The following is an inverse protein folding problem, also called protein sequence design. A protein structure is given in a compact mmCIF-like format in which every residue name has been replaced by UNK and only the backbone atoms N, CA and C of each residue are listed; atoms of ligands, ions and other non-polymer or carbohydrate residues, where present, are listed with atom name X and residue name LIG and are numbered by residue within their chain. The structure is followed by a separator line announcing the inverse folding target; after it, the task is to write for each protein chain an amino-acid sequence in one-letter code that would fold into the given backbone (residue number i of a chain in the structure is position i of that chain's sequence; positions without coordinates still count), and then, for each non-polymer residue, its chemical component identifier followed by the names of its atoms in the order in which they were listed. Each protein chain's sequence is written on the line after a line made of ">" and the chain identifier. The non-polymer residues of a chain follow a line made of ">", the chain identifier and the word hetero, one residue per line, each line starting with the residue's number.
data_IF_529561824941
#
_entry.id   IF_529561824941
#
_cell.length_a   1.000
_cell.length_b   1.000
_cell.length_c   1.000
_cell.angle_alpha   90.00
_cell.angle_beta   90.00
_cell.angle_gamma   90.00
#
_symmetry.space_group_name_H-M   'P 1'
#
loop_
_entity.id
_entity.type
_entity.pdbx_description
1 polymer ?
#
# COMPACT_ATOMS: atom_id res chain seq x y z
N UNK A 1 -2.27 -11.75 27.35
CA UNK A 1 -3.45 -12.24 26.01
C UNK A 1 -3.58 -10.50 25.56
N UNK A 2 -3.04 -9.55 24.44
CA UNK A 2 -2.61 -8.47 24.60
C UNK A 2 -2.21 -8.00 23.16
N UNK A 3 -2.18 -8.69 22.90
CA UNK A 3 -1.49 -8.07 20.89
C UNK A 3 -2.59 -8.55 19.95
N UNK A 4 -3.70 -8.67 19.95
CA UNK A 4 -5.21 -8.99 19.33
C UNK A 4 -5.78 -7.07 19.25
N UNK A 5 -5.82 -6.40 20.77
CA UNK A 5 -6.37 -4.90 20.55
C UNK A 5 -5.66 -4.26 19.90
N UNK A 6 -4.28 -4.10 20.29
CA UNK A 6 -3.03 -3.03 19.60
C UNK A 6 -3.54 -2.87 18.33
N UNK A 7 -3.27 -4.33 17.29
CA UNK A 7 -3.19 -4.34 15.73
C UNK A 7 -4.83 -3.33 14.99
N UNK A 8 -5.70 -3.70 16.07
CA UNK A 8 -7.33 -3.36 15.78
C UNK A 8 -7.49 -1.89 15.79
N UNK A 9 -6.60 -1.84 17.07
CA UNK A 9 -6.68 0.37 17.14
C UNK A 9 -5.87 1.06 16.04
N UNK A 10 -4.69 0.35 15.81
CA UNK A 10 -3.79 0.74 14.77
C UNK A 10 -4.39 0.73 13.20
N UNK A 11 -4.96 -0.79 12.92
CA UNK A 11 -5.82 -0.48 12.08
C UNK A 11 -6.53 0.47 11.82
N UNK A 12 -7.39 0.86 12.46
CA UNK A 12 -8.60 1.59 12.90
C UNK A 12 -8.55 3.56 12.79
N UNK A 13 -6.88 3.78 13.11
CA UNK A 13 -6.16 4.48 13.28
C UNK A 13 -5.80 4.66 11.78
N UNK A 14 -4.92 3.71 11.54
CA UNK A 14 -4.65 3.47 9.51
C UNK A 14 -5.79 4.24 8.99
N UNK A 15 -7.02 3.19 9.05
CA UNK A 15 -8.14 3.61 8.06
C UNK A 15 -8.63 5.45 8.35
N UNK A 16 -8.62 5.87 9.37
CA UNK A 16 -9.10 7.29 9.83
C UNK A 16 -7.65 8.13 8.60
N UNK A 17 -6.86 8.05 9.29
CA UNK A 17 -5.69 8.65 8.52
C UNK A 17 -5.92 8.90 6.83
N UNK A 18 -5.78 6.98 6.30
CA UNK A 18 -5.93 7.39 5.02
C UNK A 18 -7.64 7.71 4.25
N UNK A 19 -8.66 7.47 5.42
CA UNK A 19 -10.10 8.74 4.89
C UNK A 19 -9.69 10.14 4.74
N UNK A 20 -8.75 10.49 5.49
CA UNK A 20 -8.23 11.55 5.85
C UNK A 20 -7.52 12.28 4.07
N UNK A 21 -6.66 10.88 4.05
CA UNK A 21 -5.88 11.66 3.02
C UNK A 21 -6.87 11.73 1.60
N UNK A 22 -7.66 10.38 1.60
CA UNK A 22 -8.76 10.92 0.53
C UNK A 22 -9.48 11.91 0.36
N UNK A 23 -9.89 12.17 1.66
CA UNK A 23 -10.54 13.85 1.50
C UNK A 23 -9.84 14.92 1.08
N UNK A 24 -8.63 14.58 2.02
CA UNK A 24 -7.70 15.95 1.76
C UNK A 24 -7.03 16.11 -0.04
N UNK A 25 -7.05 14.84 -0.50
CA UNK A 25 -5.90 14.64 -1.33
C UNK A 25 -6.61 13.39 -2.63
N UNK A 26 -8.23 13.54 -3.12
CA UNK A 26 -8.93 12.73 -3.72
C UNK A 26 -8.09 12.52 -4.83
N UNK A 27 -6.92 13.02 -6.18
CA UNK A 27 -5.76 13.03 -7.07
C UNK A 27 -5.26 12.10 -6.49
N UNK A 28 -4.44 12.09 -5.58
CA UNK A 28 -3.26 11.05 -4.42
C UNK A 28 -4.18 9.75 -4.82
N UNK A 29 -5.22 9.62 -3.96
CA UNK A 29 -5.67 9.01 -3.58
C UNK A 29 -6.23 7.82 -5.03
N UNK A 30 -6.63 8.22 -6.26
CA UNK A 30 -7.25 7.84 -7.63
C UNK A 30 -5.71 7.33 -8.25
N UNK A 31 -4.96 7.93 -8.20
CA UNK A 31 -3.58 7.30 -8.50
C UNK A 31 -3.19 6.02 -7.57
N UNK A 32 -3.12 6.25 -5.87
CA UNK A 32 -3.13 4.93 -5.59
C UNK A 32 -3.43 4.11 -5.26
N UNK A 33 -5.27 4.54 -5.85
CA UNK A 33 -6.25 2.86 -6.34
C UNK A 33 -5.92 2.58 -7.33
N UNK A 34 -5.23 3.81 -8.12
CA UNK A 34 -4.86 2.85 -10.12
C UNK A 34 -3.44 1.98 -9.73
N UNK A 35 -2.34 2.49 -8.94
CA UNK A 35 -1.40 1.38 -8.70
C UNK A 35 -1.86 0.17 -7.93
N UNK A 36 -2.64 0.55 -6.86
CA UNK A 36 -2.72 -0.85 -5.81
C UNK A 36 -3.53 -2.04 -7.02
N UNK A 37 -4.91 -1.60 -7.76
CA UNK A 37 -5.28 -2.43 -8.51
C UNK A 37 -4.61 -2.97 -9.83
N UNK A 38 -3.69 -1.92 -10.30
CA UNK A 38 -2.07 -2.67 -11.02
C UNK A 38 -1.74 -3.92 -10.51
N UNK A 39 -1.36 -3.74 -9.14
CA UNK A 39 -0.58 -4.32 -8.71
C UNK A 39 -1.39 -5.85 -8.36
N UNK A 40 -2.40 -5.41 -8.44
CA UNK A 40 -3.61 -6.67 -7.98
C UNK A 40 -4.02 -7.24 -9.15
N UNK A 41 -4.03 -6.90 -10.44
CA UNK A 41 -4.30 -7.59 -11.53
C UNK A 41 -2.60 -8.00 -12.52
N UNK A 42 -1.63 -7.61 -12.17
CA UNK A 42 -0.52 -8.10 -12.11
C UNK A 42 0.06 -9.36 -11.62
N UNK A 43 -0.30 -9.85 -10.33
CA UNK A 43 -0.36 -10.89 -9.38
C UNK A 43 0.91 -9.88 -8.66
N UNK A 44 1.31 -9.17 -8.78
CA UNK A 44 2.30 -8.40 -7.54
C UNK A 44 2.28 -8.79 -5.99
N UNK A 45 3.59 -8.76 -5.54
CA UNK A 45 2.71 -8.78 -4.12
C UNK A 45 3.09 -7.07 -3.44
N UNK A 46 2.06 -6.94 -2.64
CA UNK A 46 2.08 -4.98 -2.11
C UNK A 46 3.22 -4.85 -1.63
N UNK A 47 4.18 -5.61 -1.08
CA UNK A 47 5.13 -5.32 -0.55
C UNK A 47 6.32 -4.57 -1.19
N UNK A 48 6.46 -5.42 -2.32
CA UNK A 48 7.17 -4.77 -4.34
C UNK A 48 6.59 -3.12 -4.13
N UNK A 49 5.55 -3.24 -4.11
CA UNK A 49 4.91 -1.68 -4.45
C UNK A 49 5.32 -0.57 -2.98
N UNK A 50 5.17 -1.35 -2.04
CA UNK A 50 5.55 -0.58 -0.34
C UNK A 50 7.36 -0.37 -1.00
N UNK A 51 7.81 -1.01 -1.20
CA UNK A 51 9.55 -0.89 -1.76
C UNK A 51 9.75 -0.11 -2.21
N UNK A 52 9.18 0.27 -3.84
CA UNK A 52 9.43 0.79 -4.60
C UNK A 52 8.69 2.54 -4.39
N UNK A 53 7.50 2.35 -3.34
CA UNK A 53 7.32 4.00 -2.81
C UNK A 53 8.41 4.41 -1.98
N UNK A 54 9.08 3.50 -1.10
CA UNK A 54 9.69 4.21 0.00
C UNK A 54 11.15 4.13 -0.51
N UNK A 55 11.85 3.99 -1.76
CA UNK A 55 13.14 4.06 -2.19
C UNK A 55 14.04 2.97 -1.56
N UNK A 56 13.51 2.37 -1.27
CA UNK A 56 14.66 1.25 -0.06
C UNK A 56 15.38 0.82 -1.60
N UNK A 57 16.37 0.54 -1.34
CA UNK A 57 16.95 -0.86 -2.62
C UNK A 57 16.18 -1.95 -2.90
N UNK A 58 15.61 -2.26 -4.68
CA UNK A 58 14.35 -3.27 -4.56
C UNK A 58 14.78 -4.64 -3.90
N UNK A 59 14.42 -4.84 -2.64
CA UNK A 59 14.33 -6.41 -1.89
C UNK A 59 13.60 -7.41 -2.36
N UNK A 60 14.48 -8.48 -2.68
CA UNK A 60 13.97 -10.24 -2.75
C UNK A 60 12.98 -10.38 -3.20
N UNK A 61 11.63 -9.63 -3.80
CA UNK A 61 10.92 -9.91 -4.15
C UNK A 61 10.15 -9.37 -5.76
N UNK A 62 10.75 -8.95 -6.29
CA UNK A 62 11.18 -9.06 -7.56
C UNK A 62 10.35 -10.21 -8.52
N UNK A 63 9.09 -9.79 -9.10
CA UNK A 63 8.34 -10.77 -9.65
C UNK A 63 9.27 -11.38 -10.71
N UNK A 64 9.53 -12.96 -10.80
CA UNK A 64 10.07 -13.76 -11.47
C UNK A 64 9.35 -13.86 -12.85
N UNK A 65 8.08 -14.31 -12.51
CA UNK A 65 6.99 -14.28 -13.91
C UNK A 65 6.44 -13.27 -15.05
N UNK A 66 6.63 -11.87 -14.43
CA UNK A 66 6.64 -10.86 -15.16
C UNK A 66 7.24 -10.07 -15.99
N UNK A 67 7.06 -10.31 -17.12
CA UNK A 67 7.75 -9.57 -18.96
C UNK A 67 8.38 -8.39 -18.03
N UNK A 68 9.55 -7.85 -18.32
CA UNK A 68 10.36 -6.72 -18.08
C UNK A 68 9.73 -5.21 -18.77
N UNK A 69 8.98 -5.77 -19.94
CA UNK A 69 8.12 -4.54 -20.62
C UNK A 69 6.85 -4.38 -19.43
N UNK A 70 6.41 -4.90 -18.96
CA UNK A 70 5.26 -5.20 -17.93
C UNK A 70 5.85 -4.54 -16.76
N UNK A 71 7.40 -4.67 -16.27
CA UNK A 71 7.35 -4.34 -14.65
C UNK A 71 7.47 -2.89 -14.68
N UNK A 72 8.10 -2.36 -16.18
CA UNK A 72 8.44 -1.19 -16.27
C UNK A 72 7.52 -0.47 -16.76
N UNK A 73 6.65 -0.47 -17.28
CA UNK A 73 5.30 -0.04 -17.26
C UNK A 73 4.36 0.21 -16.13
N UNK A 74 5.00 -0.89 -14.94
CA UNK A 74 4.51 -0.65 -13.77
C UNK A 74 4.81 0.60 -12.98
N UNK A 75 6.42 0.41 -12.72
CA UNK A 75 7.39 1.16 -12.44
C UNK A 75 7.12 2.84 -13.03
N UNK A 76 6.88 2.63 -13.77
CA UNK A 76 6.26 4.25 -14.66
C UNK A 76 5.07 5.12 -13.63
N UNK A 77 4.25 4.00 -14.03
CA UNK A 77 2.77 3.90 -12.58
C UNK A 77 2.99 4.70 -11.48
N UNK A 78 4.11 3.87 -10.64
CA UNK A 78 4.54 3.80 -9.32
C UNK A 78 5.19 4.72 -9.58
N UNK A 79 6.18 5.73 -10.38
CA UNK A 79 6.98 6.62 -10.57
C UNK A 79 6.23 8.41 -10.39
N UNK A 80 4.67 7.99 -10.99
CA UNK A 80 3.95 9.10 -11.66
C UNK A 80 3.25 9.52 -10.61
N UNK A 81 3.15 8.26 -9.24
CA UNK A 81 2.25 8.31 -8.02
C UNK A 81 3.50 8.92 -7.27
N UNK A 82 4.94 8.19 -6.81
CA UNK A 82 5.78 9.07 -6.24
C UNK A 82 6.30 10.35 -6.51
N UNK A 83 5.93 11.07 -8.26
CA UNK A 83 6.11 12.63 -8.49
C UNK A 83 5.41 13.19 -8.05
N UNK A 84 4.22 12.99 -7.13
CA UNK A 84 3.06 13.59 -6.88
C UNK A 84 3.30 14.40 -5.79
N UNK A 85 3.22 15.89 -6.20
CA UNK A 85 3.70 16.83 -4.70
C UNK A 85 3.08 16.36 -3.16
N UNK A 86 1.48 15.58 -3.16
CA UNK A 86 1.32 14.91 -2.06
C UNK A 86 1.96 13.85 -1.61
N UNK A 87 2.93 13.29 -2.02
CA UNK A 87 3.47 11.81 -1.91
C UNK A 87 4.00 11.99 -0.39
N UNK A 88 4.34 13.14 -0.12
CA UNK A 88 4.97 13.27 1.39
C UNK A 88 4.06 12.41 2.35
N UNK A 89 2.32 13.00 2.21
CA UNK A 89 1.54 12.93 3.09
C UNK A 89 1.50 11.12 3.09
N UNK A 90 1.50 10.56 2.19
CA UNK A 90 1.19 9.28 1.73
C UNK A 90 2.47 8.47 2.71
N UNK A 91 3.77 8.89 2.43
CA UNK A 91 4.95 8.72 2.64
C UNK A 91 5.00 8.34 4.53
N UNK A 92 4.40 9.51 4.90
CA UNK A 92 3.94 10.14 6.50
C UNK A 92 3.11 8.75 6.77
N UNK A 93 2.07 8.68 6.33
CA UNK A 93 1.33 6.97 6.91
C UNK A 93 1.82 6.17 6.90
N UNK A 94 2.84 5.90 5.68
CA UNK A 94 3.15 4.26 5.87
C UNK A 94 4.69 4.35 6.71
N UNK A 95 5.08 5.61 7.29
CA UNK A 95 5.75 5.30 8.45
C UNK A 95 5.52 5.60 9.35
N UNK A 96 4.36 6.01 9.98
CA UNK A 96 3.04 6.10 10.84
C UNK A 96 2.96 4.92 11.45
N UNK A 97 2.66 4.09 10.27
CA UNK A 97 1.63 2.79 10.39
C UNK A 97 2.94 1.30 9.81
N UNK A 98 3.94 1.91 9.94
CA UNK A 98 4.79 0.96 9.63
C UNK A 98 4.97 -0.58 10.53
N UNK A 99 4.34 -0.64 11.83
CA UNK A 99 4.10 -1.39 12.39
C UNK A 99 2.99 -2.60 11.94
N UNK A 100 2.08 -2.04 10.85
CA UNK A 100 1.16 -2.69 9.99
C UNK A 100 1.78 -3.51 8.71
N UNK A 101 1.50 -4.62 8.77
CA UNK A 101 2.24 -4.76 7.08
C UNK A 101 1.87 -4.26 5.59
N UNK A 102 2.64 -3.95 4.71
CA UNK A 102 2.32 -2.69 3.68
C UNK A 102 1.16 -3.28 3.34
N UNK A 103 1.00 -4.65 3.38
CA UNK A 103 -0.30 -5.10 2.19
C UNK A 103 -1.11 -5.25 3.14
N UNK A 104 -1.39 -4.80 4.07
CA UNK A 104 -2.51 -4.40 5.12
C UNK A 104 -2.84 -3.04 5.05
N UNK A 105 -1.95 -1.89 4.77
CA UNK A 105 -2.03 -0.92 4.79
C UNK A 105 -2.44 -0.16 3.08
N UNK A 106 -2.04 -1.10 2.12
CA UNK A 106 -2.66 -0.87 0.91
C UNK A 106 -3.93 -0.80 0.22
N UNK A 107 -4.28 -2.38 1.31
CA UNK A 107 -5.74 -3.43 0.97
C UNK A 107 -6.37 -1.94 1.67
N UNK A 108 -6.43 -1.74 3.35
CA UNK A 108 -7.32 -0.38 3.63
C UNK A 108 -7.08 0.97 2.63
N UNK A 109 -6.24 1.48 2.29
CA UNK A 109 -5.96 2.71 1.27
C UNK A 109 -7.36 2.26 0.25
N UNK A 110 -7.17 0.70 -0.55
CA UNK A 110 -8.48 0.27 -1.13
C UNK A 110 -9.77 0.38 -0.93
N UNK A 111 -9.66 0.72 0.20
CA UNK A 111 -11.26 0.63 1.18
C UNK A 111 -11.31 -0.85 1.50
N UNK A 112 -10.61 -1.85 2.00
CA UNK A 112 -11.21 -2.83 2.36
C UNK A 112 -10.95 -2.83 3.92
N UNK A 113 -11.96 -3.31 4.69
CA UNK A 113 -12.40 -2.89 5.99
C UNK A 113 -11.58 -4.14 7.43
N UNK A 114 -11.35 -3.02 8.07
CA UNK A 114 -10.20 -3.41 8.98
C UNK A 114 -10.37 -4.71 9.48
N UNK A 115 -11.22 -5.32 9.73
CA UNK A 115 -12.15 -6.20 9.86
C UNK A 115 -11.80 -7.54 9.00
N UNK A 116 -11.66 -7.33 7.80
CA UNK A 116 -11.14 -8.39 6.71
C UNK A 116 -9.99 -9.07 7.22
N UNK A 117 -8.57 -7.66 7.22
CA UNK A 117 -7.49 -7.68 7.41
C UNK A 117 -7.45 -8.68 8.45
N UNK A 118 -7.89 -8.09 10.12
CA UNK A 118 -7.78 -8.68 11.11
C UNK A 118 -7.87 -10.32 10.76
N UNK A 119 -8.86 -10.26 10.13
CA UNK A 119 -9.47 -12.43 10.18
C UNK A 119 -8.35 -13.12 9.21
N UNK A 120 -7.50 -12.28 8.09
CA UNK A 120 -6.77 -12.72 7.24
C UNK A 120 -5.51 -13.04 7.93
N UNK A 121 -5.63 -14.35 8.21
CA UNK A 121 -4.25 -14.88 8.89
C UNK A 121 -4.16 -16.03 7.77
N UNK A 122 -4.87 -16.05 6.69
CA UNK A 122 -4.79 -16.90 4.98
C UNK A 122 -4.46 -15.88 3.97
N UNK A 123 -3.15 -15.89 3.79
CA UNK A 123 -2.68 -16.29 2.72
C UNK A 123 -1.24 -17.09 2.34
N UNK A 124 -1.34 -18.33 2.22
CA UNK A 124 -0.17 -19.08 2.33
C UNK A 124 0.28 -18.99 1.20
#
# INVERSE_FOLDING_TARGET
>A
MSMMVAGMNELHEAKKDVEALKQDYPELNEQLVHVTSLTRQLQLKYGYMGSLLRDKELPDYEPQFVRDSILSLYQDEVQKLKAHPNIVQLKDIMKKHRQISDSKLFLLILGAKPELLQGSTIIK
#
